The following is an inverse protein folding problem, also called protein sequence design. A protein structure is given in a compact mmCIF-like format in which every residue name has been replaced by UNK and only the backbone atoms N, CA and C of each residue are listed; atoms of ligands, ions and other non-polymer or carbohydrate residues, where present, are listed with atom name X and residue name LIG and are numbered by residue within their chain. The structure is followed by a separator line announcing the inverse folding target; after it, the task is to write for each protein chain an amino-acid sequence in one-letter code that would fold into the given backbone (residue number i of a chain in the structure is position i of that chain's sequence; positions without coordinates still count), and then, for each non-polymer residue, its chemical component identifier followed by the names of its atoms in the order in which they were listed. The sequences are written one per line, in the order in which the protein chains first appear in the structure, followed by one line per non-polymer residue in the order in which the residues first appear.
data_IF_894369018184
#
_entry.id   IF_894369018184
#
_cell.length_a   1.000
_cell.length_b   1.000
_cell.length_c   1.000
_cell.angle_alpha   90.00
_cell.angle_beta   90.00
_cell.angle_gamma   90.00
#
_symmetry.space_group_name_H-M   'P 1'
#
loop_
_entity.id
_entity.type
_entity.pdbx_description
1 polymer ?
#
# COMPACT_ATOMS: atom_id res chain seq x y z
N UNK A 1 29.92 -19.26 10.17
CA UNK A 1 31.40 -19.39 8.63
C UNK A 1 31.47 -18.06 8.82
N UNK A 2 32.50 -17.64 8.38
CA UNK A 2 32.66 -15.50 8.54
C UNK A 2 32.71 -15.73 6.63
N UNK A 3 31.26 -15.30 6.23
CA UNK A 3 31.55 -14.31 5.27
C UNK A 3 31.71 -12.74 4.84
N UNK A 4 33.33 -12.39 4.89
CA UNK A 4 33.17 -10.58 4.65
C UNK A 4 32.95 -10.35 3.39
N UNK A 5 32.08 -9.61 3.28
CA UNK A 5 31.46 -8.47 2.62
C UNK A 5 32.05 -6.99 2.28
N UNK A 6 32.76 -6.37 2.48
CA UNK A 6 33.11 -5.11 2.02
C UNK A 6 32.92 -4.67 0.72
N UNK A 7 31.78 -3.56 0.95
CA UNK A 7 31.14 -2.53 -0.04
C UNK A 7 30.95 -1.65 0.81
N UNK A 8 32.21 -0.59 0.13
CA UNK A 8 32.64 0.98 0.08
C UNK A 8 31.57 1.26 -1.01
N UNK A 9 30.64 1.79 -0.64
CA UNK A 9 29.76 2.54 -2.01
C UNK A 9 29.37 4.02 -0.72
N UNK A 10 30.38 5.15 -0.48
CA UNK A 10 29.45 6.24 -0.46
C UNK A 10 28.76 6.77 -1.81
N UNK A 11 27.64 7.11 -1.18
CA UNK A 11 26.89 7.52 -2.02
C UNK A 11 26.04 8.91 -1.01
N UNK A 12 25.85 9.83 -0.86
CA UNK A 12 25.74 10.56 0.11
C UNK A 12 24.33 11.80 -0.75
N UNK A 13 23.66 11.26 -1.32
CA UNK A 13 22.32 12.44 -2.11
C UNK A 13 21.07 12.12 -0.94
N UNK A 14 20.62 13.12 -0.34
CA UNK A 14 18.96 12.91 0.64
C UNK A 14 18.04 12.16 0.23
N UNK A 15 17.37 11.39 0.84
CA UNK A 15 15.75 11.55 1.46
C UNK A 15 14.96 11.10 0.63
N UNK A 16 14.84 9.68 0.35
CA UNK A 16 13.85 8.52 0.49
C UNK A 16 13.80 7.62 0.79
N UNK A 17 13.45 7.48 1.79
CA UNK A 17 13.52 6.08 2.97
C UNK A 17 13.83 4.97 2.14
N UNK A 18 15.14 4.00 2.34
CA UNK A 18 15.15 2.65 1.90
C UNK A 18 14.50 2.14 2.67
N UNK A 19 13.29 1.90 2.71
CA UNK A 19 13.03 1.31 3.56
C UNK A 19 12.99 -0.37 2.54
N UNK A 20 13.87 -1.13 3.30
CA UNK A 20 14.27 -2.54 3.12
C UNK A 20 12.80 -2.83 3.97
N UNK A 21 11.72 -2.78 3.72
CA UNK A 21 10.73 -3.71 4.16
C UNK A 21 11.48 -4.79 3.71
N UNK A 22 11.60 -5.74 4.73
CA UNK A 22 11.93 -6.88 4.74
C UNK A 22 11.10 -8.03 4.09
N UNK A 23 11.31 -8.58 2.98
CA UNK A 23 10.02 -8.94 1.96
C UNK A 23 9.15 -9.61 2.82
N UNK A 24 9.46 -10.65 4.40
CA UNK A 24 8.85 -11.07 5.17
C UNK A 24 7.55 -9.75 5.70
N UNK A 25 7.88 -9.04 5.64
CA UNK A 25 6.82 -8.57 6.72
C UNK A 25 6.19 -7.35 5.32
N UNK A 26 6.50 -7.19 3.96
CA UNK A 26 5.50 -6.90 3.02
C UNK A 26 4.49 -7.64 2.91
N UNK A 27 5.08 -8.88 2.28
CA UNK A 27 4.47 -10.55 1.66
C UNK A 27 3.39 -10.08 3.15
N UNK A 28 3.68 -10.22 4.01
CA UNK A 28 2.76 -11.03 5.00
C UNK A 28 1.56 -10.01 5.42
N UNK A 29 1.68 -8.53 5.29
CA UNK A 29 1.07 -7.45 5.27
C UNK A 29 -0.07 -7.32 3.77
N UNK A 30 0.77 -7.90 2.62
CA UNK A 30 -0.04 -8.03 1.80
C UNK A 30 -0.68 -8.94 1.21
N UNK A 31 -0.54 -10.26 1.83
CA UNK A 31 -1.29 -11.32 1.86
C UNK A 31 -2.85 -11.18 3.41
N UNK A 32 -1.85 -10.32 3.94
CA UNK A 32 -3.78 -10.18 4.98
C UNK A 32 -4.23 -9.37 4.56
N UNK A 33 -4.04 -8.18 3.72
CA UNK A 33 -4.70 -7.11 2.97
C UNK A 33 -5.79 -7.48 1.77
N UNK A 34 -5.17 -8.50 1.15
CA UNK A 34 -5.83 -9.54 0.04
C UNK A 34 -6.85 -10.14 1.14
N UNK A 35 -6.38 -11.44 2.16
CA UNK A 35 -7.54 -11.62 2.80
C UNK A 35 -9.16 -11.04 3.49
N UNK A 36 -8.56 -9.71 3.44
CA UNK A 36 -9.52 -8.73 4.30
C UNK A 36 -10.15 -8.36 3.27
N UNK A 37 -9.75 -8.02 2.07
CA UNK A 37 -10.61 -7.47 0.99
C UNK A 37 -11.75 -8.95 0.27
N UNK A 38 -11.24 -10.16 0.53
CA UNK A 38 -11.65 -11.53 0.36
C UNK A 38 -12.94 -11.68 1.05
N UNK A 39 -12.87 -11.23 2.30
CA UNK A 39 -13.59 -11.16 3.27
C UNK A 39 -14.72 -10.44 3.51
N UNK A 40 -14.51 -9.28 3.41
CA UNK A 40 -15.11 -8.01 3.07
C UNK A 40 -15.75 -8.27 1.73
N UNK A 41 -15.79 -9.29 0.59
CA UNK A 41 -16.11 -9.30 -0.76
C UNK A 41 -16.09 -7.98 -1.80
N UNK A 42 -15.04 -7.24 -1.21
CA UNK A 42 -14.69 -6.18 -2.24
C UNK A 42 -13.97 -6.90 -4.03
N UNK A 43 -14.48 -6.62 -4.91
CA UNK A 43 -14.34 -7.42 -5.84
C UNK A 43 -12.50 -6.60 -6.56
N UNK A 44 -11.08 -7.25 -6.54
CA UNK A 44 -10.12 -7.20 -7.27
C UNK A 44 -9.53 -7.54 -8.30
N UNK A 45 -8.80 -6.66 -9.35
CA UNK A 45 -8.49 -7.70 -10.66
C UNK A 45 -7.32 -8.44 -10.52
N UNK A 46 -6.22 -7.76 -9.46
CA UNK A 46 -5.06 -8.72 -9.23
C UNK A 46 -4.74 -8.50 -8.24
N UNK A 47 -4.48 -9.11 -6.94
CA UNK A 47 -4.00 -9.17 -5.86
C UNK A 47 -2.86 -8.19 -5.73
N UNK A 48 -1.69 -7.64 -6.98
CA UNK A 48 -0.67 -6.41 -7.43
C UNK A 48 -1.19 -5.48 -7.38
N UNK A 49 -2.54 -5.36 -8.33
CA UNK A 49 -3.53 -4.76 -8.47
C UNK A 49 -4.15 -3.34 -6.94
N UNK A 50 -4.42 -4.20 -6.27
CA UNK A 50 -5.20 -4.15 -5.11
C UNK A 50 -4.01 -3.56 -4.30
N UNK A 51 -2.70 -4.47 -4.10
CA UNK A 51 -2.02 -3.04 -3.53
C UNK A 51 -1.56 -2.40 -3.77
N UNK A 52 -1.07 -2.36 -5.54
CA UNK A 52 -0.62 -0.94 -6.62
C UNK A 52 -1.22 0.36 -5.78
N UNK A 53 -3.12 0.07 -5.87
CA UNK A 53 -4.29 1.09 -5.42
C UNK A 53 -3.81 1.38 -3.81
N UNK A 54 -3.30 0.68 -3.30
CA UNK A 54 -3.40 0.63 -1.62
C UNK A 54 -1.82 1.40 -1.19
N UNK A 55 -1.47 1.48 -2.10
CA UNK A 55 0.17 2.50 -2.11
C UNK A 55 -0.51 3.66 -2.46
N UNK A 56 -0.85 3.25 -3.92
CA UNK A 56 -1.26 5.05 -4.30
C UNK A 56 -2.02 5.74 -3.14
N UNK A 57 -2.87 5.06 -2.57
CA UNK A 57 -3.50 5.67 -1.66
C UNK A 57 -2.87 6.77 -0.65
N UNK A 58 -1.86 6.35 -0.09
CA UNK A 58 -0.94 6.95 0.73
C UNK A 58 -0.37 7.90 -0.29
N UNK A 59 -0.19 8.07 -1.37
CA UNK A 59 0.59 9.73 -2.36
C UNK A 59 -0.73 10.27 -2.24
N UNK A 60 -1.62 10.20 -2.77
CA UNK A 60 -3.09 11.34 -2.42
C UNK A 60 -3.39 11.81 -1.28
N UNK A 61 -3.44 11.05 0.07
CA UNK A 61 -3.31 11.09 1.30
C UNK A 61 -2.35 12.20 1.51
N UNK A 62 -0.89 12.06 1.04
CA UNK A 62 -0.11 12.53 1.14
C UNK A 62 0.15 13.88 0.47
N UNK A 63 -0.52 13.78 -0.70
CA UNK A 63 -0.72 15.09 -1.20
C UNK A 63 -1.77 16.44 -0.47
N UNK A 64 -2.59 15.96 0.65
CA UNK A 64 -3.62 16.58 1.12
C UNK A 64 -5.19 16.01 0.41
N UNK A 65 -5.01 15.43 -0.13
CA UNK A 65 -6.12 15.05 -0.54
C UNK A 65 -7.04 14.06 0.49
N UNK A 66 -8.29 14.15 0.93
CA UNK A 66 -9.02 13.32 1.88
C UNK A 66 -9.49 12.44 1.87
N UNK A 67 -9.12 11.19 2.26
CA UNK A 67 -9.46 9.50 2.61
C UNK A 67 -10.81 9.39 1.73
N UNK A 68 -12.15 10.56 1.77
CA UNK A 68 -12.94 10.25 1.67
C UNK A 68 -13.34 10.08 0.40
N UNK A 69 -12.63 11.74 -0.04
CA UNK A 69 -12.86 11.72 -1.41
C UNK A 69 -11.74 10.66 -2.30
N UNK A 70 -10.64 10.29 -2.24
CA UNK A 70 -9.72 9.32 -2.60
C UNK A 70 -10.82 7.83 -2.70
N UNK A 71 -11.94 7.73 -1.75
CA UNK A 71 -12.82 6.75 -1.88
C UNK A 71 -13.50 6.99 -2.86
N UNK A 72 -14.36 7.65 -2.91
CA UNK A 72 -14.87 8.30 -4.24
C UNK A 72 -14.50 8.51 -5.56
N UNK A 73 -13.55 8.68 -5.57
CA UNK A 73 -12.36 8.86 -6.94
C UNK A 73 -12.32 7.73 -7.31
N UNK A 74 -11.95 6.10 -6.70
CA UNK A 74 -11.68 4.90 -6.36
C UNK A 74 -13.17 4.28 -6.91
N UNK A 75 -14.42 4.59 -6.76
CA UNK A 75 -15.28 3.73 -6.20
C UNK A 75 -16.19 3.77 -8.33
N UNK A 76 -15.73 4.86 -8.75
CA UNK A 76 -16.19 4.48 -9.92
C UNK A 76 -15.51 3.63 -11.24
N UNK A 77 -14.57 3.87 -11.26
CA UNK A 77 -13.37 3.22 -11.76
C UNK A 77 -13.23 1.48 -11.67
N UNK A 78 -13.62 1.10 -10.22
CA UNK A 78 -13.76 -0.02 -9.84
C UNK A 78 -14.89 -0.24 -9.88
N UNK A 79 -16.02 -0.04 -10.03
CA UNK A 79 -17.04 -0.02 -10.07
C UNK A 79 -17.29 -0.73 -8.53
N UNK A 80 -16.97 0.05 -7.59
CA UNK A 80 -17.33 -0.16 -6.42
C UNK A 80 -18.67 -0.22 -5.75
N UNK A 81 -19.26 -0.16 -4.68
CA UNK A 81 -20.05 0.92 -3.46
C UNK A 81 -18.74 1.73 -2.72
N UNK A 82 -19.57 3.06 -2.52
CA UNK A 82 -19.89 3.82 -1.58
C UNK A 82 -18.63 3.22 -0.40
N UNK A 83 -19.30 2.29 0.13
CA UNK A 83 -18.40 1.46 1.23
C UNK A 83 -17.37 0.56 1.06
N UNK A 84 -17.32 -0.47 -0.29
CA UNK A 84 -16.09 -0.75 -0.20
C UNK A 84 -15.07 -0.11 -0.55
N UNK A 85 -15.57 1.80 -1.11
CA UNK A 85 -14.31 2.01 -1.21
C UNK A 85 -13.75 2.87 -0.24
N UNK A 86 -14.58 2.94 0.66
CA UNK A 86 -14.24 3.55 2.16
C UNK A 86 -13.67 2.84 3.00
N UNK A 87 -14.13 1.48 3.15
CA UNK A 87 -13.52 0.24 3.70
C UNK A 87 -11.77 0.10 3.03
N UNK A 88 -12.15 -0.01 1.55
CA UNK A 88 -10.62 -0.05 0.69
C UNK A 88 -8.97 0.76 0.99
N UNK A 89 -10.03 2.43 1.34
CA UNK A 89 -9.32 3.44 1.56
C UNK A 89 -8.56 3.37 3.24
N UNK A 90 -9.63 2.83 3.99
CA UNK A 90 -9.10 2.75 5.29
C UNK A 90 -8.20 1.77 5.74
N UNK A 91 -8.74 0.76 5.37
CA UNK A 91 -7.87 -0.40 5.39
C UNK A 91 -5.95 -0.33 4.78
N UNK A 92 -6.14 0.09 3.36
CA UNK A 92 -4.96 0.75 2.80
C UNK A 92 -3.79 1.30 3.51
N UNK A 93 -4.87 3.01 4.60
CA UNK A 93 -4.28 3.65 5.16
C UNK A 93 -3.63 3.04 6.47
N UNK A 94 -4.30 2.24 6.61
CA UNK A 94 -3.96 1.79 8.10
C UNK A 94 -2.99 0.55 7.64
N UNK A 95 -2.70 -0.20 6.53
CA UNK A 95 -1.65 -0.71 6.18
C UNK A 95 -0.57 -0.33 5.20
N UNK A 96 -0.48 0.55 4.57
CA UNK A 96 0.43 0.90 3.74
C UNK A 96 1.04 2.57 4.27
N UNK A 97 0.25 3.44 4.49
CA UNK A 97 0.80 4.73 4.61
C UNK A 97 1.65 4.92 6.06
N UNK A 98 2.91 5.40 5.99
CA UNK A 98 3.72 5.97 7.27
C UNK A 98 3.05 6.45 7.92
N UNK A 99 3.19 6.44 9.16
CA UNK A 99 2.47 7.54 9.91
C UNK A 99 3.35 8.75 10.57
#
# INVERSE_FOLDING_TARGET
MRGKIVLSAVAVAAGLATLTASPAFADETDDIFIGVLDDEGIPYSTPEDAIALAEAVCEYVAAGQPPEQVAVEISGPANWSVDQSGFFVGAATQSYCPS
#
